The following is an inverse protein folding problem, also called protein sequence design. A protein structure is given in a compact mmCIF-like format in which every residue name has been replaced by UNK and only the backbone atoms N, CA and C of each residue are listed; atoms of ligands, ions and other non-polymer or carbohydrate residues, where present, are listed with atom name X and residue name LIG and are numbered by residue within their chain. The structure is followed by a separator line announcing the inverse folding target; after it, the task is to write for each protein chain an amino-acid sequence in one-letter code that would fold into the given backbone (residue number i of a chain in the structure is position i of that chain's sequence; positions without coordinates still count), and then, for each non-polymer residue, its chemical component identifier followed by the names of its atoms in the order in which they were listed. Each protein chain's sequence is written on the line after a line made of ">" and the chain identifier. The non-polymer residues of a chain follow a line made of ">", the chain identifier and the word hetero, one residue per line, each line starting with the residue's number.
data_IF_440394444160
#
_entry.id   IF_440394444160
#
_cell.length_a   1.000
_cell.length_b   1.000
_cell.length_c   1.000
_cell.angle_alpha   90.00
_cell.angle_beta   90.00
_cell.angle_gamma   90.00
#
_symmetry.space_group_name_H-M   'P 1'
#
loop_
_entity.id
_entity.type
_entity.pdbx_description
1 polymer ?
#
# COMPACT_ATOMS: atom_id res chain seq x y z
N UNK A 1 15.90 12.95 -35.99
CA UNK A 1 15.40 13.85 -34.54
C UNK A 1 14.01 13.15 -34.11
N UNK A 2 13.45 12.05 -34.67
CA UNK A 2 12.41 11.42 -34.18
C UNK A 2 12.25 10.34 -33.26
N UNK A 3 13.60 9.55 -32.66
CA UNK A 3 13.84 8.40 -32.47
C UNK A 3 14.29 8.91 -30.82
N UNK A 4 14.85 10.19 -30.71
CA UNK A 4 14.98 10.66 -29.23
C UNK A 4 13.56 11.37 -28.68
N UNK A 5 12.50 11.04 -28.89
CA UNK A 5 11.54 11.66 -28.51
C UNK A 5 10.80 10.54 -27.87
N UNK A 6 11.16 9.12 -28.68
CA UNK A 6 10.49 7.88 -28.73
C UNK A 6 11.15 7.29 -26.96
N UNK A 7 12.60 7.57 -27.29
CA UNK A 7 13.84 6.56 -26.26
C UNK A 7 12.86 7.74 -24.92
N UNK A 8 12.83 8.98 -24.66
CA UNK A 8 12.18 9.69 -23.98
C UNK A 8 10.82 9.15 -23.09
N UNK A 9 10.09 8.50 -24.45
CA UNK A 9 9.25 8.04 -24.18
C UNK A 9 9.02 6.91 -23.25
N UNK A 10 9.66 5.89 -23.58
CA UNK A 10 9.86 4.67 -23.15
C UNK A 10 10.00 4.75 -21.58
N UNK A 11 11.57 5.24 -21.45
CA UNK A 11 12.21 5.90 -19.94
C UNK A 11 10.91 6.42 -19.41
N UNK A 12 9.99 7.34 -19.97
CA UNK A 12 8.98 7.52 -18.83
C UNK A 12 8.70 6.76 -18.48
N UNK A 13 7.80 5.85 -19.26
CA UNK A 13 6.78 4.86 -19.11
C UNK A 13 7.57 3.36 -17.89
N UNK A 14 8.92 3.59 -18.25
CA UNK A 14 9.56 2.72 -17.36
C UNK A 14 10.21 3.02 -15.80
N UNK A 15 9.82 4.12 -16.02
CA UNK A 15 9.94 4.94 -14.35
C UNK A 15 8.96 5.44 -13.63
N UNK A 16 7.74 4.76 -14.49
CA UNK A 16 6.23 5.24 -13.32
C UNK A 16 6.44 4.25 -12.21
N UNK A 17 7.18 4.62 -11.16
CA UNK A 17 6.57 3.97 -9.72
C UNK A 17 5.16 3.86 -9.92
N UNK A 18 4.95 2.15 -9.97
CA UNK A 18 3.75 1.95 -10.06
C UNK A 18 3.17 2.28 -8.65
N UNK A 19 2.23 3.18 -8.63
CA UNK A 19 1.37 3.72 -7.48
C UNK A 19 0.51 2.38 -6.57
N UNK A 20 1.20 2.01 -5.63
CA UNK A 20 0.23 0.87 -4.92
C UNK A 20 0.30 -0.40 -5.39
N UNK A 21 1.40 -1.46 -4.16
CA UNK A 21 0.70 -2.78 -4.38
C UNK A 21 -0.54 -2.42 -4.85
N UNK A 22 -0.76 -3.30 -5.27
CA UNK A 22 -2.68 -3.93 -4.94
C UNK A 22 -2.55 -5.11 -4.29
N UNK A 23 -2.08 -4.74 -3.05
CA UNK A 23 -2.12 -5.54 -1.86
C UNK A 23 -3.47 -6.43 -2.17
N UNK A 24 -3.45 -8.18 -1.69
CA UNK A 24 -4.26 -8.66 -2.20
C UNK A 24 -5.29 -8.59 -1.42
N UNK A 25 -6.66 -8.48 -1.62
CA UNK A 25 -7.97 -7.73 -1.00
C UNK A 25 -7.82 -8.81 0.03
N UNK A 26 -7.49 -8.71 1.31
CA UNK A 26 -7.65 -9.94 2.24
C UNK A 26 -8.97 -9.03 3.00
N UNK A 27 -9.82 -9.72 3.17
CA UNK A 27 -11.02 -9.09 3.67
C UNK A 27 -10.73 -7.85 5.16
N UNK A 28 -9.82 -8.64 5.64
CA UNK A 28 -9.42 -8.03 7.45
C UNK A 28 -8.62 -6.38 6.73
N UNK A 29 -7.72 -6.29 5.48
CA UNK A 29 -7.31 -5.44 5.11
C UNK A 29 -8.14 -4.03 4.22
N UNK A 30 -8.80 -4.69 4.03
CA UNK A 30 -9.90 -3.68 3.43
C UNK A 30 -10.98 -3.40 4.39
N UNK A 31 -11.55 -4.41 5.13
CA UNK A 31 -11.94 -3.67 6.55
C UNK A 31 -11.17 -2.43 7.60
N UNK A 32 -9.96 -3.13 7.57
CA UNK A 32 -9.20 -2.06 8.55
C UNK A 32 -8.86 -0.72 7.32
N UNK A 33 -8.89 -0.31 6.43
CA UNK A 33 -8.82 0.99 5.41
C UNK A 33 -10.40 1.18 5.43
N UNK A 34 -10.95 0.73 4.92
CA UNK A 34 -12.04 1.39 5.17
C UNK A 34 -12.55 2.09 6.17
N UNK A 35 -12.06 1.97 7.47
CA UNK A 35 -12.01 2.80 8.41
C UNK A 35 -11.50 3.98 9.01
N UNK A 36 -10.62 4.20 7.69
CA UNK A 36 -9.27 4.85 7.96
C UNK A 36 -8.28 3.92 8.61
N UNK A 37 -8.04 3.13 9.09
CA UNK A 37 -7.06 2.82 9.76
C UNK A 37 -5.92 2.47 8.90
N UNK A 38 -4.97 2.02 9.12
CA UNK A 38 -3.64 1.55 8.63
C UNK A 38 -2.78 -0.01 9.30
N UNK A 39 -2.25 -0.67 8.12
CA UNK A 39 -1.57 -1.81 8.58
C UNK A 39 -0.59 -1.61 8.49
N UNK A 40 0.21 -2.16 9.75
CA UNK A 40 1.52 -1.95 10.17
C UNK A 40 1.89 -3.59 10.60
N UNK A 41 3.43 -3.60 9.91
CA UNK A 41 4.41 -4.64 10.69
C UNK A 41 4.81 -4.40 12.03
N UNK A 42 4.68 -4.97 13.05
CA UNK A 42 5.05 -4.95 14.56
C UNK A 42 3.99 -3.98 15.49
N UNK A 43 4.03 -3.20 16.70
CA UNK A 43 3.37 -2.61 17.11
C UNK A 43 3.26 -1.60 16.88
N UNK A 44 1.85 -0.99 16.81
CA UNK A 44 0.99 0.28 16.40
C UNK A 44 1.39 1.33 17.20
N UNK A 45 1.82 2.12 16.84
CA UNK A 45 2.66 3.82 17.47
C UNK A 45 1.66 4.07 18.67
N UNK A 46 2.15 4.73 19.78
CA UNK A 46 1.44 4.82 20.65
C UNK A 46 0.68 5.44 20.89
N UNK A 47 -0.29 6.24 19.92
CA UNK A 47 -1.50 7.11 19.59
C UNK A 47 -2.67 6.05 19.43
N UNK A 48 -2.23 4.88 18.75
CA UNK A 48 -3.33 3.91 18.38
C UNK A 48 -3.03 2.29 18.74
N UNK A 49 -4.01 2.05 18.74
CA UNK A 49 -4.64 0.97 19.20
C UNK A 49 -4.66 -0.21 18.13
N UNK A 50 -3.81 -1.82 18.46
CA UNK A 50 -4.33 -2.57 17.61
C UNK A 50 -5.51 -3.34 17.51
N UNK A 51 -6.57 -2.99 16.65
CA UNK A 51 -7.80 -3.15 16.71
C UNK A 51 -8.25 -4.48 15.52
N UNK A 52 -7.19 -5.16 15.22
CA UNK A 52 -7.01 -6.45 14.09
C UNK A 52 -5.82 -6.66 13.49
N UNK A 53 -6.34 -7.55 12.81
CA UNK A 53 -5.13 -8.16 11.44
C UNK A 53 -5.19 -7.30 10.18
N UNK A 54 -4.41 -7.35 9.51
CA UNK A 54 -4.07 -7.40 8.12
C UNK A 54 -3.44 -8.33 7.26
N UNK A 55 -3.09 -8.44 5.60
CA UNK A 55 -3.18 -9.38 5.20
C UNK A 55 -2.90 -10.89 6.28
N UNK A 56 -4.54 -11.39 6.10
CA UNK A 56 -4.65 -12.24 6.53
C UNK A 56 -3.86 -12.93 7.58
N UNK A 57 -3.53 -11.76 8.98
CA UNK A 57 -2.83 -12.29 10.26
C UNK A 57 -1.60 -12.05 10.07
N UNK A 58 -0.86 -11.37 8.58
CA UNK A 58 0.66 -10.75 8.60
C UNK A 58 1.39 -9.58 9.52
N UNK A 59 -0.28 -8.91 9.47
CA UNK A 59 -0.14 -7.56 10.01
C UNK A 59 -1.08 -7.11 10.94
N UNK A 60 -0.74 -5.92 11.27
CA UNK A 60 -1.50 -5.50 12.59
C UNK A 60 -2.26 -4.30 12.48
N UNK A 61 -3.35 -4.08 12.19
CA UNK A 61 -4.27 -3.15 11.58
C UNK A 61 -4.11 -1.86 12.88
N UNK A 62 -4.10 -0.77 12.81
CA UNK A 62 -3.68 0.35 13.72
C UNK A 62 -4.98 0.72 13.67
N UNK A 63 -5.94 1.21 14.54
CA UNK A 63 -6.78 2.25 14.92
C UNK A 63 -6.42 3.32 15.69
N UNK A 64 -6.95 4.46 15.60
CA UNK A 64 -6.66 5.55 16.80
C UNK A 64 -7.52 5.45 17.83
#
# INVERSE_FOLDING_TARGET
>A
MRILYLLFAVLFLLFQAAPGSADPIFADTAECRSQGNFCRAGACPPTFAASGSCHGGLLKCCSK
#
